data_IF_079977981370
#
_entry.id   IF_079977981370
#
_cell.length_a   1.000
_cell.length_b   1.000
_cell.length_c   1.000
_cell.angle_alpha   90.00
_cell.angle_beta   90.00
_cell.angle_gamma   90.00
#
_symmetry.space_group_name_H-M   'P 1'
#
loop_
_entity.id
_entity.type
_entity.pdbx_description
1 polymer ?
#
# COMPACT_ATOMS: atom_id res chain seq x y z
N UNK A 1 8.21 -9.43 -27.75
CA UNK A 1 9.30 -9.33 -29.13
C UNK A 1 8.55 -8.78 -29.93
N UNK A 2 8.98 -7.37 -30.03
CA UNK A 2 8.93 -6.58 -30.86
C UNK A 2 9.07 -6.17 -32.39
N UNK A 3 10.16 -7.36 -32.59
CA UNK A 3 10.88 -7.78 -33.74
C UNK A 3 10.00 -8.01 -35.06
N UNK A 4 8.69 -8.26 -34.74
CA UNK A 4 7.49 -9.49 -35.59
C UNK A 4 6.25 -8.29 -35.95
N UNK A 5 6.49 -7.31 -35.46
CA UNK A 5 5.34 -6.29 -35.34
C UNK A 5 5.85 -5.38 -36.59
N UNK A 6 4.43 -5.41 -37.26
CA UNK A 6 4.16 -4.53 -38.69
C UNK A 6 4.87 -3.37 -37.99
N UNK A 7 5.77 -2.48 -38.93
CA UNK A 7 6.03 -1.10 -38.74
C UNK A 7 5.10 -0.19 -38.70
N UNK A 8 3.78 -0.32 -39.02
CA UNK A 8 2.64 0.24 -38.51
C UNK A 8 2.64 0.46 -37.31
N UNK A 9 2.73 -0.67 -36.57
CA UNK A 9 2.11 -1.11 -35.03
C UNK A 9 3.08 -0.41 -34.18
N UNK A 10 4.60 -0.04 -34.61
CA UNK A 10 5.48 0.08 -33.40
C UNK A 10 4.97 0.71 -32.40
N UNK A 11 4.32 1.85 -33.01
CA UNK A 11 4.25 3.05 -32.09
C UNK A 11 3.02 2.17 -31.01
N UNK A 12 2.04 1.10 -31.02
CA UNK A 12 0.58 1.16 -30.46
C UNK A 12 1.56 0.26 -29.34
N UNK A 13 2.58 -0.49 -29.81
CA UNK A 13 3.25 -1.51 -28.86
C UNK A 13 3.96 -1.11 -27.94
N UNK A 14 4.80 0.19 -28.77
CA UNK A 14 5.49 0.89 -27.54
C UNK A 14 4.82 1.71 -26.58
N UNK A 15 3.64 2.63 -26.70
CA UNK A 15 2.95 2.89 -25.73
C UNK A 15 2.38 1.61 -24.70
N UNK A 16 1.63 0.50 -25.37
CA UNK A 16 1.45 -0.66 -24.26
C UNK A 16 3.10 -0.89 -23.53
N UNK A 17 4.03 -1.38 -23.72
CA UNK A 17 5.42 -1.04 -22.97
C UNK A 17 5.70 -0.41 -22.16
N UNK A 18 5.39 0.70 -22.66
CA UNK A 18 5.56 1.98 -21.70
C UNK A 18 4.63 2.42 -20.42
N UNK A 19 3.51 1.86 -20.63
CA UNK A 19 2.48 2.11 -19.62
C UNK A 19 2.65 0.83 -19.30
N UNK A 20 3.45 -0.28 -19.15
CA UNK A 20 3.92 -1.74 -18.02
C UNK A 20 4.95 -1.14 -17.75
N UNK A 21 5.73 -0.51 -18.12
CA UNK A 21 7.36 0.11 -17.57
C UNK A 21 6.77 1.06 -16.52
N UNK A 22 5.87 2.20 -16.87
CA UNK A 22 5.43 3.09 -15.66
C UNK A 22 4.45 2.59 -14.65
N UNK A 23 3.70 1.46 -14.89
CA UNK A 23 2.76 0.89 -13.97
C UNK A 23 4.18 0.01 -12.70
N UNK A 24 5.12 -0.52 -13.66
CA UNK A 24 5.94 -1.34 -12.78
C UNK A 24 6.63 0.09 -11.36
N UNK A 25 7.35 0.55 -12.42
CA UNK A 25 8.28 2.08 -11.48
C UNK A 25 7.17 2.46 -10.59
N UNK A 26 5.58 2.85 -11.04
CA UNK A 26 4.54 3.02 -9.75
C UNK A 26 4.76 2.11 -8.30
N UNK A 27 4.85 0.71 -8.60
CA UNK A 27 4.71 -0.34 -7.92
C UNK A 27 5.80 0.18 -6.88
N UNK A 28 7.15 -0.11 -7.88
CA UNK A 28 8.75 0.00 -7.02
C UNK A 28 8.56 1.42 -5.76
N UNK A 29 8.35 2.76 -6.37
CA UNK A 29 8.38 3.99 -5.82
C UNK A 29 7.23 3.27 -4.45
N UNK A 30 6.05 3.00 -4.70
CA UNK A 30 5.35 2.55 -3.77
C UNK A 30 5.69 2.11 -2.81
N UNK A 31 6.48 0.99 -2.44
CA UNK A 31 7.05 0.06 -2.03
C UNK A 31 8.57 0.67 -1.64
N UNK A 32 8.93 1.14 -1.63
CA UNK A 32 9.93 2.21 -1.53
C UNK A 32 9.59 3.55 -0.35
N UNK A 33 8.26 3.82 -0.48
CA UNK A 33 7.84 4.45 0.71
C UNK A 33 7.82 4.21 1.87
N UNK A 34 7.31 2.57 1.67
CA UNK A 34 7.13 2.08 2.69
C UNK A 34 7.91 1.22 3.71
N UNK A 35 8.89 0.72 2.86
CA UNK A 35 10.48 -0.20 2.83
C UNK A 35 11.38 0.39 2.85
N UNK A 36 11.57 1.37 2.23
CA UNK A 36 12.90 2.15 1.98
C UNK A 36 13.83 1.12 1.75
N UNK A 37 15.06 1.28 2.04
CA UNK A 37 16.43 0.80 1.57
C UNK A 37 16.35 -0.60 1.44
N UNK A 38 14.99 -1.49 2.46
CA UNK A 38 14.91 -2.45 2.03
C UNK A 38 14.08 -3.12 0.72
N UNK A 39 13.13 -2.25 -0.07
CA UNK A 39 13.07 -2.41 -1.32
C UNK A 39 13.43 -2.18 -2.66
N UNK A 40 14.50 -1.39 -2.03
CA UNK A 40 15.59 -0.72 -3.22
C UNK A 40 16.57 -0.04 -2.37
N UNK A 41 17.78 -0.54 -2.39
CA UNK A 41 19.24 -0.40 -1.41
C UNK A 41 19.38 1.36 -1.85
N UNK A 42 19.81 1.51 -3.30
CA UNK A 42 19.43 3.34 -4.07
C UNK A 42 19.05 4.23 -3.76
N UNK A 43 17.64 3.79 -3.19
CA UNK A 43 15.79 4.45 -2.60
C UNK A 43 16.74 5.55 -1.57
N UNK A 44 15.57 6.03 -1.26
CA UNK A 44 15.18 6.87 -0.45
C UNK A 44 14.66 5.78 0.98
N UNK A 45 15.28 6.14 2.37
CA UNK A 45 14.31 6.05 3.51
C UNK A 45 12.80 5.44 3.61
N UNK A 46 12.40 4.70 3.90
CA UNK A 46 10.82 4.94 3.75
C UNK A 46 10.32 5.03 5.34
N UNK A 47 8.98 5.18 5.06
CA UNK A 47 7.84 5.65 6.52
C UNK A 47 8.59 4.03 7.80
N UNK A 48 8.69 2.72 7.54
CA UNK A 48 8.83 1.40 8.08
C UNK A 48 9.84 1.99 8.95
N UNK A 49 10.92 2.69 8.84
CA UNK A 49 12.03 2.83 9.74
C UNK A 49 11.94 4.27 10.24
N UNK A 50 10.74 5.00 9.93
CA UNK A 50 11.07 6.37 10.55
C UNK A 50 9.38 6.26 11.62
N UNK A 51 8.99 5.06 12.12
CA UNK A 51 7.72 4.49 13.04
C UNK A 51 7.49 5.86 13.77
N UNK A 52 7.02 6.43 14.56
CA UNK A 52 7.10 6.82 16.11
C UNK A 52 6.22 6.10 16.95
N UNK A 53 5.67 5.41 16.54
CA UNK A 53 5.26 4.26 17.62
C UNK A 53 3.98 3.18 16.61
N UNK A 54 4.28 1.86 17.22
CA UNK A 54 3.79 0.92 16.62
C UNK A 54 3.09 -0.16 17.45
N UNK A 55 2.01 -0.68 17.15
CA UNK A 55 1.34 -1.77 17.65
C UNK A 55 1.26 -2.92 17.14
N UNK A 56 1.48 -3.86 17.84
CA UNK A 56 1.63 -5.66 17.27
C UNK A 56 0.40 -5.88 17.08
N UNK A 57 -0.19 -6.82 16.21
CA UNK A 57 -1.58 -7.44 16.49
C UNK A 57 -0.85 -8.88 16.57
N UNK A 58 0.10 -9.27 16.64
CA UNK A 58 0.79 -10.00 17.23
C UNK A 58 1.30 -11.77 16.56
N UNK A 59 1.14 -11.73 14.71
CA UNK A 59 1.31 -12.59 13.88
C UNK A 59 2.78 -12.61 13.78
N UNK A 60 3.30 -13.61 13.09
CA UNK A 60 4.79 -14.03 13.54
C UNK A 60 5.11 -14.37 12.31
N UNK A 61 4.14 -15.09 11.27
CA UNK A 61 4.12 -15.81 9.83
C UNK A 61 3.32 -15.09 8.90
N UNK A 62 3.70 -14.81 7.63
CA UNK A 62 3.14 -14.28 6.65
C UNK A 62 2.16 -13.07 6.71
N UNK A 63 2.93 -12.35 7.65
CA UNK A 63 2.51 -11.13 8.14
C UNK A 63 2.47 -9.74 7.27
N UNK A 64 1.18 -8.90 7.43
CA UNK A 64 1.47 -7.33 6.65
C UNK A 64 1.26 -6.16 7.91
N UNK A 65 1.52 -4.96 7.48
CA UNK A 65 1.02 -4.30 7.91
C UNK A 65 0.26 -2.98 7.98
N UNK A 66 -0.30 -2.34 8.59
CA UNK A 66 -1.30 -1.20 8.14
C UNK A 66 -0.72 -0.04 8.89
N UNK A 67 -0.27 0.75 7.68
CA UNK A 67 0.09 2.49 8.12
C UNK A 67 -1.05 3.37 8.56
N UNK A 68 -0.60 4.39 9.47
CA UNK A 68 -1.64 5.17 9.85
C UNK A 68 -0.71 6.74 9.40
N UNK A 69 -0.69 7.23 8.77
CA UNK A 69 -0.01 8.43 8.04
C UNK A 69 -0.85 10.25 8.43
N UNK A 70 -0.18 10.86 8.79
CA UNK A 70 -0.19 12.12 8.96
C UNK A 70 0.02 12.75 7.72
N UNK A 71 -0.75 13.18 6.52
CA UNK A 71 -0.70 13.88 5.53
C UNK A 71 -0.91 15.15 5.82
N UNK A 72 0.59 15.94 5.80
CA UNK A 72 0.76 17.61 5.39
C UNK A 72 1.56 18.16 4.84
N UNK A 73 1.50 19.54 4.47
CA UNK A 73 2.60 19.85 3.50
C UNK A 73 3.80 20.23 4.07
N UNK A 74 3.95 20.47 5.65
CA UNK A 74 4.90 20.96 6.13
C UNK A 74 5.83 20.33 7.27
N UNK A 75 4.83 19.29 7.96
CA UNK A 75 5.41 18.69 9.16
C UNK A 75 4.98 17.53 9.24
N UNK A 76 3.63 17.09 8.04
CA UNK A 76 3.18 15.78 7.64
C UNK A 76 4.09 14.75 6.37
N UNK A 77 3.86 13.86 6.30
CA UNK A 77 4.20 13.16 5.24
C UNK A 77 3.75 13.29 4.06
N UNK A 78 4.42 13.65 3.12
CA UNK A 78 4.54 14.14 1.69
C UNK A 78 5.39 13.54 0.57
N UNK A 79 5.33 13.75 -0.64
CA UNK A 79 5.61 13.25 -1.85
C UNK A 79 6.35 14.69 -2.22
N UNK A 80 7.74 14.89 -2.39
CA UNK A 80 8.66 15.55 -3.32
C UNK A 80 9.26 15.51 -4.87
N UNK A 81 8.42 15.90 -5.54
CA UNK A 81 8.50 15.47 -7.02
C UNK A 81 9.39 16.99 -7.71
N UNK A 82 10.37 16.69 -8.49
CA UNK A 82 11.55 16.76 -8.81
C UNK A 82 10.59 18.32 -10.18
N UNK A 83 11.14 18.96 -10.92
CA UNK A 83 10.78 20.01 -11.61
C UNK A 83 10.45 19.01 -12.97
N UNK A 84 9.10 19.57 -12.89
CA UNK A 84 8.60 18.69 -13.76
C UNK A 84 7.18 17.90 -13.45
N UNK A 85 7.38 17.11 -12.45
CA UNK A 85 6.89 16.45 -11.45
C UNK A 85 5.91 14.87 -12.10
N UNK A 86 6.59 14.49 -12.98
CA UNK A 86 6.31 13.38 -14.18
C UNK A 86 7.12 12.88 -14.39
N UNK A 87 6.86 11.59 -14.39
CA UNK A 87 7.56 10.39 -15.44
C UNK A 87 7.85 10.74 -16.32
N UNK A 88 9.00 10.80 -16.83
CA UNK A 88 9.94 11.24 -18.26
C UNK A 88 9.61 9.93 -19.19
N UNK A 89 9.11 9.77 -20.06
CA UNK A 89 9.01 8.68 -20.66
C UNK A 89 10.47 9.10 -22.13
N UNK A 90 11.24 8.97 -22.52
CA UNK A 90 11.78 9.32 -24.29
C UNK A 90 11.06 8.72 -25.20
N UNK A 91 11.13 9.46 -26.17
CA UNK A 91 10.54 8.49 -27.76
C UNK A 91 11.79 7.54 -28.05
N UNK A 92 11.41 6.73 -28.48
CA UNK A 92 11.26 5.05 -28.72
C UNK A 92 12.81 5.67 -29.82
N UNK A 93 14.22 4.89 -29.64
CA UNK A 93 15.21 5.35 -30.59
C UNK A 93 15.87 4.04 -30.95
N UNK A 94 15.91 3.58 -32.08
CA UNK A 94 16.41 2.30 -32.66
C UNK A 94 18.45 2.09 -32.17
N UNK A 95 18.44 2.04 -31.03
CA UNK A 95 20.05 1.23 -30.23
C UNK A 95 20.80 0.27 -30.90
N UNK A 96 21.80 -0.18 -30.73
CA UNK A 96 22.27 -1.16 -30.88
C UNK A 96 22.25 -1.60 -29.28
N UNK A 97 21.85 -2.84 -28.90
CA UNK A 97 21.86 -3.54 -27.91
C UNK A 97 23.08 -4.87 -27.63
N UNK A 98 23.02 -5.70 -26.45
CA UNK A 98 23.81 -6.76 -26.05
C UNK A 98 22.92 -7.13 -25.69
N UNK A 99 22.70 -8.76 -26.03
CA UNK A 99 22.00 -9.87 -25.37
C UNK A 99 22.81 -10.15 -24.02
N UNK A 100 21.72 -10.85 -23.04
CA UNK A 100 22.67 -11.57 -22.10
C UNK A 100 24.15 -12.39 -22.65
N UNK A 101 24.69 -12.85 -23.64
CA UNK A 101 25.51 -13.24 -24.39
C UNK A 101 26.80 -12.18 -24.83
N UNK A 102 26.26 -10.86 -24.72
CA UNK A 102 27.15 -10.48 -25.62
C UNK A 102 27.18 -10.22 -27.16
N UNK A 103 26.26 -10.55 -27.72
CA UNK A 103 25.50 -10.43 -29.32
C UNK A 103 25.28 -8.98 -29.62
N UNK A 104 25.60 -8.69 -30.50
CA UNK A 104 25.10 -7.40 -31.05
C UNK A 104 23.56 -7.44 -31.21
N UNK A 105 22.33 -6.58 -30.79
CA UNK A 105 21.18 -6.65 -32.05
C UNK A 105 20.99 -5.41 -32.04
N UNK A 106 19.51 -4.81 -32.70
CA UNK A 106 19.13 -3.65 -33.10
C UNK A 106 17.85 -3.56 -32.62
N UNK A 107 17.36 -2.66 -31.14
CA UNK A 107 16.60 -2.90 -30.34
C UNK A 107 15.74 -1.31 -30.39
N UNK A 108 14.31 -1.20 -29.97
CA UNK A 108 14.06 0.27 -29.64
C UNK A 108 14.45 0.46 -27.97
N UNK A 109 14.87 1.47 -28.26
CA UNK A 109 15.36 2.19 -26.30
C UNK A 109 14.53 3.32 -26.20
N UNK A 110 13.91 3.20 -24.94
CA UNK A 110 12.99 4.49 -24.03
C UNK A 110 14.32 4.70 -22.90
N UNK A 111 14.40 5.45 -21.96
CA UNK A 111 14.62 5.68 -20.82
C UNK A 111 13.09 6.20 -20.67
N UNK A 112 13.03 5.45 -18.62
CA UNK A 112 11.94 6.24 -17.89
C UNK A 112 12.98 6.81 -17.09
N UNK A 113 12.14 8.25 -16.64
CA UNK A 113 13.04 8.73 -15.73
C UNK A 113 11.61 9.38 -14.98
N UNK A 114 11.95 9.29 -13.40
CA UNK A 114 11.17 10.00 -12.41
C UNK A 114 12.28 10.81 -11.25
N UNK A 115 12.02 12.01 -10.89
CA UNK A 115 13.00 12.40 -9.73
C UNK A 115 11.89 12.70 -8.88
N UNK A 116 11.57 11.67 -7.55
CA UNK A 116 11.18 11.43 -6.74
C UNK A 116 11.54 11.30 -5.30
N UNK A 117 11.28 12.11 -4.43
CA UNK A 117 11.76 11.78 -2.92
C UNK A 117 9.79 12.01 -1.74
N UNK A 118 10.11 10.99 -1.30
CA UNK A 118 9.54 11.21 -0.01
C UNK A 118 10.08 11.69 1.31
N UNK A 119 9.09 12.36 1.68
CA UNK A 119 9.68 13.47 3.01
C UNK A 119 9.16 13.00 4.16
N UNK A 120 9.60 13.08 5.17
CA UNK A 120 8.41 13.01 6.33
C UNK A 120 8.83 14.26 7.63
N UNK A 121 8.10 14.99 7.66
CA UNK A 121 8.54 16.21 7.79
C UNK A 121 8.89 16.09 9.45
N UNK A 122 8.16 15.06 10.50
CA UNK A 122 8.45 15.21 11.69
C UNK A 122 8.44 13.55 12.19
N UNK A 123 9.14 13.34 13.04
CA UNK A 123 9.09 11.77 13.87
C UNK A 123 7.93 11.02 14.80
N UNK A 124 6.86 12.01 14.60
CA UNK A 124 5.39 11.85 15.09
C UNK A 124 4.35 12.07 13.73
N UNK A 125 5.24 11.71 12.87
CA UNK A 125 3.58 12.01 11.22
C UNK A 125 3.34 10.42 11.14
N UNK A 126 3.93 9.26 11.66
CA UNK A 126 3.85 7.74 10.73
C UNK A 126 3.46 6.89 12.06
N UNK A 127 2.86 5.86 11.96
CA UNK A 127 2.43 5.11 12.74
C UNK A 127 2.39 3.93 12.02
N UNK A 128 2.16 2.49 12.74
CA UNK A 128 2.06 1.52 12.48
C UNK A 128 1.12 0.64 13.34
N UNK A 129 0.27 -0.77 11.89
CA UNK A 129 -0.31 -2.10 13.30
C UNK A 129 0.76 -2.89 12.63
N UNK A 130 1.28 -3.62 12.93
CA UNK A 130 2.29 -4.39 12.67
C UNK A 130 1.97 -6.02 12.97
N UNK A 131 2.50 -7.14 12.06
CA UNK A 131 2.07 -8.34 12.77
C UNK A 131 0.82 -8.62 12.36
N UNK A 132 0.33 -8.28 11.09
CA UNK A 132 -1.81 -8.70 10.85
C UNK A 132 -1.30 -10.09 9.91
N UNK A 133 -1.73 -10.88 10.75
CA UNK A 133 -1.95 -12.58 9.77
C UNK A 133 -3.24 -13.00 9.89
N UNK A 134 -3.65 -12.74 8.74
CA UNK A 134 -4.74 -13.55 7.79
C UNK A 134 -5.08 -14.64 8.24
N UNK A 135 -4.34 -15.79 8.68
CA UNK A 135 -4.35 -17.15 9.16
C UNK A 135 -4.83 -16.90 10.64
N UNK A 136 -4.79 -16.41 11.36
CA UNK A 136 -4.76 -16.22 12.49
C UNK A 136 -5.76 -15.24 12.68
N UNK A 137 -6.98 -15.68 13.68
CA UNK A 137 -8.11 -14.74 14.18
C UNK A 137 -7.55 -13.78 15.52
N UNK A 138 -6.85 -14.08 15.98
CA UNK A 138 -6.07 -13.21 17.02
C UNK A 138 -5.73 -12.62 16.66
N UNK A 139 -5.01 -12.10 15.44
CA UNK A 139 -3.76 -11.60 15.12
C UNK A 139 -4.33 -10.93 13.79
N UNK A 140 -5.74 -10.46 13.70
CA UNK A 140 -6.39 -10.05 12.54
C UNK A 140 -6.24 -8.21 13.18
N UNK A 141 -5.98 -7.21 12.09
CA UNK A 141 -6.57 -6.07 12.64
C UNK A 141 -7.90 -5.68 12.67
N UNK A 142 -8.05 -5.16 13.81
CA UNK A 142 -8.93 -4.38 14.64
C UNK A 142 -8.79 -3.27 14.82
N UNK A 143 -10.21 -2.49 15.50
CA UNK A 143 -10.64 -1.31 15.54
C UNK A 143 -9.61 -1.22 17.12
N UNK A 144 -9.64 -1.90 17.70
CA UNK A 144 -9.50 -1.67 19.03
C UNK A 144 -7.37 -1.25 19.08
N UNK A 145 -6.84 -1.95 17.94
CA UNK A 145 -5.19 -1.59 17.89
C UNK A 145 -5.14 0.42 16.76
N UNK A 146 -6.08 -0.01 16.18
CA UNK A 146 -6.36 1.68 15.21
C UNK A 146 -6.36 2.32 16.54
N UNK A 147 -7.40 2.65 17.49
CA UNK A 147 -7.74 3.04 18.85
C UNK A 147 -6.58 3.55 19.81
N UNK A 148 -5.41 2.21 20.36
CA UNK A 148 -4.01 2.58 20.60
C UNK A 148 -3.51 3.51 20.02
N UNK A 149 -3.66 3.16 18.37
CA UNK A 149 -2.27 4.18 18.07
C UNK A 149 -2.78 5.57 17.95
N UNK A 150 -4.01 5.60 17.96
CA UNK A 150 -4.58 6.91 17.60
C UNK A 150 -4.19 7.77 19.59
N UNK A 151 -4.47 7.08 20.17
CA UNK A 151 -4.11 7.31 21.22
C UNK A 151 -2.59 7.94 21.77
N UNK A 152 -1.58 7.58 21.14
CA UNK A 152 -0.29 8.14 21.16
C UNK A 152 -0.64 9.26 20.19
N UNK A 153 -1.07 9.77 19.23
CA UNK A 153 -0.95 10.49 18.29
C UNK A 153 -1.33 12.11 19.11
N UNK A 154 -0.66 13.31 19.13
CA UNK A 154 -0.86 14.33 19.53
C UNK A 154 -2.38 14.92 18.97
N UNK A 155 -3.55 15.69 19.83
CA UNK A 155 -4.41 15.57 18.98
C UNK A 155 -4.59 16.57 17.81
N UNK A 156 -3.34 18.07 18.07
CA UNK A 156 -3.14 18.85 17.00
C UNK A 156 -3.36 18.22 15.66
N UNK A 157 -2.27 16.98 15.89
CA UNK A 157 -2.09 16.03 14.38
C UNK A 157 -3.15 14.63 13.51
N UNK A 158 -4.38 14.75 14.55
CA UNK A 158 -5.42 13.93 14.17
C UNK A 158 -5.65 14.91 13.08
N UNK A 159 -5.84 15.80 13.01
CA UNK A 159 -6.65 16.09 11.29
C UNK A 159 -6.01 15.66 10.53
N UNK A 160 -6.56 15.03 9.49
CA UNK A 160 -5.63 14.70 7.78
C UNK A 160 -4.80 13.10 8.50
N UNK A 161 -5.25 12.66 9.03
CA UNK A 161 -4.84 11.38 9.16
C UNK A 161 -5.83 10.20 7.96
N UNK A 162 -4.88 9.23 8.02
CA UNK A 162 -5.08 8.71 6.51
C UNK A 162 -4.50 6.80 6.91
N UNK A 163 -5.19 6.01 7.09
CA UNK A 163 -4.97 4.47 7.06
C UNK A 163 -4.70 4.13 5.65
N UNK A 164 -3.57 3.57 5.20
CA UNK A 164 -3.37 2.76 4.38
C UNK A 164 -2.76 1.54 4.72
N UNK A 165 -3.81 0.64 3.77
CA UNK A 165 -4.05 -0.84 4.01
C UNK A 165 -3.57 -1.68 2.60
N UNK A 166 -3.22 -3.12 2.78
CA UNK A 166 -3.43 -3.80 1.34
C UNK A 166 -4.35 -4.69 1.50
N UNK A 167 -5.28 -5.43 0.54
CA UNK A 167 -6.10 -6.19 0.43
C UNK A 167 -6.41 -6.75 1.44
N UNK A 168 -5.19 -7.55 1.74
CA UNK A 168 -5.55 -8.59 2.86
C UNK A 168 -5.82 -8.13 4.31
N UNK A 169 -5.02 -6.95 4.47
CA UNK A 169 -5.45 -6.24 6.04
C UNK A 169 -6.85 -5.90 5.85
N UNK A 170 -7.30 -5.31 4.85
CA UNK A 170 -8.28 -4.73 5.03
C UNK A 170 -9.60 -6.09 5.04
N UNK A 171 -9.37 -7.12 4.25
CA UNK A 171 -9.87 -7.79 4.48
C UNK A 171 -10.12 -8.83 6.06
N UNK A 172 -9.41 -8.28 6.90
CA UNK A 172 -9.14 -8.57 8.07
C UNK A 172 -9.74 -7.73 9.32
N UNK A 173 -9.55 -6.62 8.96
CA UNK A 173 -10.04 -5.86 9.39
C UNK A 173 -11.54 -5.76 9.48
N UNK A 174 -12.39 -6.31 7.74
CA UNK A 174 -13.91 -6.48 7.64
C UNK A 174 -14.30 -7.88 8.52
N UNK A 175 -13.28 -8.69 8.30
CA UNK A 175 -13.58 -10.14 9.38
C UNK A 175 -13.82 -9.79 10.77
N UNK A 176 -12.76 -8.81 11.03
CA UNK A 176 -12.82 -8.73 13.06
C UNK A 176 -14.33 -8.00 12.79
N UNK A 177 -14.58 -7.03 12.35
CA UNK A 177 -16.07 -6.44 12.45
C UNK A 177 -16.85 -7.17 12.38
N UNK A 178 -17.21 -8.09 11.38
CA UNK A 178 -17.87 -9.25 11.47
C UNK A 178 -18.45 -10.10 12.29
N UNK A 179 -17.31 -10.28 12.99
CA UNK A 179 -16.83 -11.38 14.00
C UNK A 179 -17.95 -10.94 15.77
N UNK A 180 -17.56 -9.27 15.80
CA UNK A 180 -18.14 -8.82 16.75
C UNK A 180 -19.59 -8.42 16.78
N UNK A 181 -20.25 -7.81 15.44
CA UNK A 181 -21.59 -8.15 15.44
C UNK A 181 -22.00 -9.54 15.69
N UNK A 182 -21.60 -10.51 15.37
CA UNK A 182 -22.25 -11.46 15.52
C UNK A 182 -22.43 -11.93 17.28
N UNK A 183 -21.60 -11.93 17.57
CA UNK A 183 -20.59 -11.77 19.26
C UNK A 183 -22.07 -10.98 20.08
N UNK A 184 -22.16 -9.75 19.46
CA UNK A 184 -23.68 -8.62 20.25
C UNK A 184 -24.81 -9.35 19.88
N UNK A 185 -24.79 -9.60 18.79
CA UNK A 185 -26.26 -9.54 18.59
C UNK A 185 -26.71 -11.44 19.02
N UNK A 186 -25.58 -12.70 19.40
CA UNK A 186 -26.22 -14.32 20.11
C UNK A 186 -26.18 -13.69 21.85
N UNK A 187 -25.41 -12.25 22.31
CA UNK A 187 -25.88 -11.89 23.43
C UNK A 187 -26.96 -11.08 24.28
N UNK A 188 -27.59 -10.66 23.67
CA UNK A 188 -28.63 -9.80 23.56
C UNK A 188 -29.80 -10.49 23.30
N UNK A 189 -30.69 -10.77 24.62
CA UNK A 189 -32.03 -11.66 24.72
C UNK A 189 -33.08 -10.97 23.61
N UNK A 190 -32.51 -9.30 23.67
CA UNK A 190 -33.81 -8.72 23.04
C UNK A 190 -33.45 -7.90 21.53
N UNK A 191 -31.74 -8.83 21.17
CA UNK A 191 -31.83 -8.19 19.95
C UNK A 191 -32.53 -8.75 18.56
N UNK A 192 -33.49 -7.89 18.35
CA UNK A 192 -34.46 -8.60 17.36
C UNK A 192 -33.31 -9.07 16.34
N UNK A 193 -32.83 -10.56 15.99
CA UNK A 193 -32.79 -11.16 14.86
C UNK A 193 -33.11 -10.68 13.53
N UNK A 194 -32.10 -9.65 12.90
CA UNK A 194 -32.30 -9.12 11.74
C UNK A 194 -31.42 -10.02 10.75
N UNK A 195 -32.73 -10.74 10.20
CA UNK A 195 -32.07 -11.86 9.51
C UNK A 195 -31.22 -11.46 8.78
N UNK A 196 -30.04 -12.41 8.52
CA UNK A 196 -28.90 -12.63 7.60
C UNK A 196 -30.18 -12.24 5.85
N UNK A 197 -29.32 -11.43 5.11
CA UNK A 197 -29.98 -11.46 3.64
C UNK A 197 -30.79 -12.73 2.99
N UNK A 198 -31.84 -12.52 2.81
CA UNK A 198 -33.01 -13.32 1.57
C UNK A 198 -31.94 -14.84 1.87
N UNK A 199 -31.07 -14.96 1.99
CA UNK A 199 -30.53 -16.27 1.33
C UNK A 199 -29.80 -16.88 3.02
N UNK A 200 -30.31 -16.67 3.71
CA UNK A 200 -29.80 -17.18 5.18
C UNK A 200 -28.21 -17.45 5.28
N UNK A 201 -27.63 -16.48 4.55
CA UNK A 201 -26.45 -16.16 4.98
C UNK A 201 -25.88 -14.83 6.23
N UNK A 202 -24.81 -15.08 7.01
CA UNK A 202 -24.49 -14.27 7.84
C UNK A 202 -24.14 -12.67 7.26
N UNK A 203 -24.95 -11.72 7.43
CA UNK A 203 -24.19 -10.51 6.88
C UNK A 203 -23.38 -10.02 6.85
N UNK A 204 -22.22 -10.07 5.87
CA UNK A 204 -21.27 -9.69 6.31
C UNK A 204 -21.06 -8.31 6.28
N UNK A 205 -20.32 -7.54 6.99
CA UNK A 205 -20.20 -5.82 7.36
C UNK A 205 -19.34 -5.71 5.89
N UNK A 206 -20.11 -4.41 5.36
CA UNK A 206 -19.15 -4.04 3.91
C UNK A 206 -17.77 -3.63 4.37
N UNK A 207 -17.03 -3.88 2.65
CA UNK A 207 -15.57 -3.48 3.26
C UNK A 207 -15.48 -1.86 3.87
N UNK A 208 -14.55 -2.26 4.85
CA UNK A 208 -13.92 -0.69 5.35
C UNK A 208 -13.74 0.24 4.51
N UNK A 209 -14.78 1.43 4.46
CA UNK A 209 -14.03 2.70 4.12
C UNK A 209 -13.22 3.63 4.67
N UNK A 210 -13.35 3.75 6.61
CA UNK A 210 -13.36 3.93 7.14
C UNK A 210 -12.60 3.81 8.64
N UNK A 211 -11.62 3.68 9.56
CA UNK A 211 -11.58 3.32 10.65
C UNK A 211 -11.13 4.43 11.99
N UNK A 212 -12.23 4.13 13.18
CA UNK A 212 -12.14 5.25 13.94
C UNK A 212 -12.52 6.79 13.41
N UNK A 213 -13.39 7.24 12.31
CA UNK A 213 -13.27 8.09 11.54
C UNK A 213 -12.37 8.14 10.74
N UNK A 214 -11.29 7.79 10.57
CA UNK A 214 -9.94 8.18 9.17
C UNK A 214 -10.19 7.56 8.28
N UNK A 215 -10.37 8.08 6.91
CA UNK A 215 -10.68 7.37 5.27
C UNK A 215 -9.52 6.22 5.71
N UNK A 216 -9.36 5.15 5.15
CA UNK A 216 -8.81 3.75 4.44
C UNK A 216 -8.12 4.67 3.43
N UNK A 217 -7.12 4.18 2.89
CA UNK A 217 -6.91 3.77 1.27
C UNK A 217 -6.06 2.52 1.19
N UNK A 218 -6.54 1.65 0.04
CA UNK A 218 -6.16 0.51 -0.08
C UNK A 218 -4.54 0.73 -1.14
N UNK A 219 -3.54 0.27 -1.02
CA UNK A 219 -2.31 -0.05 -2.02
C UNK A 219 -1.80 -1.36 -1.77
N UNK A 220 -1.53 -1.44 -3.29
CA UNK A 220 -1.04 -2.89 -3.19
C UNK A 220 0.61 -2.70 -3.52
N UNK A 221 1.38 -1.64 -2.96
CA UNK A 221 1.96 -1.69 -2.35
C UNK A 221 3.04 -2.07 -0.75
N UNK A 222 1.79 -1.95 -0.29
CA UNK A 222 2.49 -2.71 0.93
C UNK A 222 2.12 -4.40 0.99
N UNK A 223 3.06 -4.96 0.99
CA UNK A 223 3.63 -7.00 0.74
C UNK A 223 2.60 -7.22 1.72
N UNK A 224 2.33 -8.41 1.22
CA UNK A 224 1.38 -9.36 2.56
C UNK A 224 2.14 -10.53 2.98
N UNK A 225 3.54 -10.40 2.37
CA UNK A 225 4.34 -11.60 3.50
C UNK A 225 5.52 -10.48 3.89
N UNK A 226 5.06 -9.96 4.77
CA UNK A 226 6.86 -8.84 5.38
C UNK A 226 7.48 -9.57 6.64
N UNK A 227 8.77 -9.77 6.77
CA UNK A 227 9.59 -10.48 7.56
C UNK A 227 9.27 -9.54 8.78
N UNK A 228 9.08 -9.68 9.73
CA UNK A 228 8.70 -9.05 10.91
C UNK A 228 10.62 -8.84 11.68
N UNK A 229 11.23 -7.73 11.43
CA UNK A 229 12.33 -7.51 12.05
C UNK A 229 12.48 -6.61 12.85
#
# INVERSE_FOLDING_TARGET
>A
SIWRADPANVGSLWQLEAAGAMRSAGILIGQQTWYGTSADAKGFTGVRSQLSYSVGAGGTTNTTSGYLVWMDEKEGCRYDVGQGGQFAISAPRLQQVLDGSSNPYMAYVGNLQAWVGFNIGSNLSAYAVTGIEPASVTNWLNDDDVSKLIAKIPVARRSNLRMFLNRTAESTLQRSRSTINIGIMASSPTASYQPAGADGRPAFSPLPNQTNGYPITLTDSILDTETNS
#
